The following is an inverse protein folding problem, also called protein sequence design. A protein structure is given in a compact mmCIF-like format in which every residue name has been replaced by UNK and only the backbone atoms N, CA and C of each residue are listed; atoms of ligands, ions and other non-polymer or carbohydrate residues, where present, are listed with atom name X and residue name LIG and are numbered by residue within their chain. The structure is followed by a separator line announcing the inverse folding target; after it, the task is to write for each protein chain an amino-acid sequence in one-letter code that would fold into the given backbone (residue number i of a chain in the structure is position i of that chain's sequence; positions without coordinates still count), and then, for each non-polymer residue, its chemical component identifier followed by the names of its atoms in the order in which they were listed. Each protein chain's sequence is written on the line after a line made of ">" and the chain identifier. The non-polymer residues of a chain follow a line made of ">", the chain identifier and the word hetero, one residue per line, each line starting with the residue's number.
data_IF_068514699637
#
_entry.id   IF_068514699637
#
_cell.length_a   1.000
_cell.length_b   1.000
_cell.length_c   1.000
_cell.angle_alpha   90.00
_cell.angle_beta   90.00
_cell.angle_gamma   90.00
#
_symmetry.space_group_name_H-M   'P 1'
#
loop_
_entity.id
_entity.type
_entity.pdbx_description
1 polymer ?
#
# COMPACT_ATOMS: atom_id res chain seq x y z
N UNK A 1 -10.88 -6.59 -15.93
CA UNK A 1 -9.71 -6.95 -16.09
C UNK A 1 -9.20 -8.20 -17.13
N UNK A 2 -8.38 -8.47 -17.99
CA UNK A 2 -8.01 -9.60 -18.87
C UNK A 2 -7.37 -10.56 -18.30
N UNK A 3 -6.88 -10.16 -17.16
CA UNK A 3 -6.45 -11.78 -16.28
C UNK A 3 -6.88 -12.09 -15.11
N UNK A 4 -7.00 -13.56 -14.41
CA UNK A 4 -7.63 -13.99 -13.41
C UNK A 4 -7.61 -12.75 -12.25
N UNK A 5 -6.42 -12.46 -11.68
CA UNK A 5 -6.47 -11.77 -10.64
C UNK A 5 -7.44 -10.08 -10.77
N UNK A 6 -6.96 -9.54 -11.67
CA UNK A 6 -7.93 -8.12 -12.23
C UNK A 6 -9.47 -8.97 -12.38
N UNK A 7 -10.01 -9.86 -13.01
CA UNK A 7 -10.89 -10.60 -12.96
C UNK A 7 -11.80 -10.98 -11.69
N UNK A 8 -11.07 -11.28 -10.73
CA UNK A 8 -11.78 -11.78 -9.37
C UNK A 8 -11.99 -10.32 -8.57
N UNK A 9 -10.88 -9.29 -8.69
CA UNK A 9 -11.28 -8.25 -8.01
C UNK A 9 -12.44 -7.43 -8.57
N UNK A 10 -12.65 -7.81 -9.72
CA UNK A 10 -13.34 -6.83 -10.80
C UNK A 10 -14.90 -7.69 -9.99
N UNK A 11 -15.21 -9.48 -10.01
CA UNK A 11 -16.29 -9.95 -9.60
C UNK A 11 -16.91 -9.50 -8.48
N UNK A 12 -15.73 -9.50 -7.69
CA UNK A 12 -15.90 -9.15 -6.18
C UNK A 12 -16.57 -7.70 -5.62
N UNK A 13 -16.18 -7.02 -6.86
CA UNK A 13 -17.27 -5.39 -6.40
C UNK A 13 -17.98 -5.40 -7.03
N UNK A 14 -18.70 -6.32 -8.26
CA UNK A 14 -19.98 -6.62 -8.54
C UNK A 14 -20.61 -7.05 -7.48
N UNK A 15 -19.95 -8.10 -7.08
CA UNK A 15 -21.02 -9.12 -5.51
C UNK A 15 -21.16 -8.35 -4.66
N UNK A 16 -20.52 -7.59 -3.77
CA UNK A 16 -20.63 -6.94 -3.06
C UNK A 16 -21.71 -5.15 -3.55
N UNK A 17 -21.32 -4.82 -4.59
CA UNK A 17 -22.63 -4.39 -4.81
C UNK A 17 -23.81 -4.62 -4.83
N UNK A 18 -23.83 -5.94 -5.54
CA UNK A 18 -25.37 -6.58 -5.63
C UNK A 18 -25.97 -7.04 -4.53
N UNK A 19 -25.36 -7.35 -3.46
CA UNK A 19 -25.80 -7.61 -2.09
C UNK A 19 -25.78 -5.85 -1.18
N UNK A 20 -25.13 -5.33 -1.41
CA UNK A 20 -25.75 -3.63 -0.89
C UNK A 20 -26.87 -3.27 -1.14
N UNK A 21 -27.04 -3.38 -2.53
CA UNK A 21 -28.69 -2.76 -3.50
C UNK A 21 -29.56 -3.60 -2.67
N UNK A 22 -29.38 -5.37 -2.99
CA UNK A 22 -30.76 -5.85 -2.59
C UNK A 22 -30.84 -6.54 -1.46
N UNK A 23 -30.31 -6.25 -0.39
CA UNK A 23 -30.53 -6.87 0.45
C UNK A 23 -30.01 -5.69 1.70
N UNK A 24 -29.30 -4.77 1.99
CA UNK A 24 -28.71 -4.10 3.20
C UNK A 24 -29.34 -2.06 2.65
N UNK A 25 -29.52 -1.55 1.90
CA UNK A 25 -29.53 -0.70 1.11
C UNK A 25 -31.61 -0.18 2.05
N UNK A 26 -32.37 -1.35 2.30
CA UNK A 26 -33.65 -0.93 2.75
C UNK A 26 -33.21 -1.04 4.67
N UNK A 27 -32.38 -1.80 4.96
CA UNK A 27 -32.75 -1.40 7.05
C UNK A 27 -32.06 -0.29 7.35
N UNK A 28 -31.55 0.29 6.94
CA UNK A 28 -30.88 2.17 6.81
C UNK A 28 -30.20 1.04 8.36
N UNK A 29 -29.24 0.27 8.59
CA UNK A 29 -28.72 -0.03 10.00
C UNK A 29 -27.39 -0.78 9.37
N UNK A 30 -27.38 -1.35 8.42
CA UNK A 30 -26.08 -2.19 7.91
C UNK A 30 -25.13 -1.43 6.34
N UNK A 31 -24.03 -0.72 7.31
CA UNK A 31 -22.70 -0.46 5.85
C UNK A 31 -22.51 -1.64 4.97
N UNK A 32 -21.84 -1.08 3.75
CA UNK A 32 -21.34 -1.98 3.09
C UNK A 32 -20.79 -1.30 2.46
N UNK A 33 -19.14 -1.67 2.22
CA UNK A 33 -18.37 -0.85 1.13
C UNK A 33 -16.91 -1.98 1.11
N UNK A 34 -16.56 -1.68 0.10
CA UNK A 34 -15.17 -1.94 -0.04
C UNK A 34 -13.94 -0.83 -0.14
N UNK A 35 -12.83 -0.98 0.32
CA UNK A 35 -11.88 -0.35 0.42
C UNK A 35 -10.69 -1.13 -0.38
N UNK A 36 -10.39 0.11 -1.29
CA UNK A 36 -9.31 -0.85 -2.67
C UNK A 36 -7.82 0.28 -2.07
N UNK A 37 -6.67 -0.16 -1.92
CA UNK A 37 -5.55 0.36 -1.84
C UNK A 37 -4.56 0.19 -2.55
N UNK A 38 -3.70 0.92 -3.17
CA UNK A 38 -2.86 0.80 -4.03
C UNK A 38 -1.49 -0.22 -3.56
N UNK A 39 -0.09 0.60 -4.30
CA UNK A 39 0.88 -0.79 -4.11
C UNK A 39 1.17 -0.45 -2.37
N UNK A 40 0.90 -1.49 -1.90
CA UNK A 40 1.21 -1.12 0.21
C UNK A 40 2.67 -1.67 0.44
N UNK A 41 3.26 -1.17 1.01
CA UNK A 41 4.72 -1.11 1.59
C UNK A 41 4.52 -0.87 2.96
N UNK A 42 5.92 -2.00 3.39
CA UNK A 42 5.70 -1.75 4.98
C UNK A 42 6.84 -2.84 5.60
N UNK A 43 7.01 -2.76 7.00
CA UNK A 43 7.93 -3.59 7.96
C UNK A 43 7.29 -5.04 7.72
N UNK A 44 7.73 -6.61 7.58
CA UNK A 44 7.28 -7.77 8.31
C UNK A 44 6.82 -8.59 7.35
N UNK A 45 6.58 -7.60 6.01
CA UNK A 45 6.63 -8.71 4.55
C UNK A 45 7.46 -9.34 4.08
N UNK A 46 7.74 -10.81 4.01
CA UNK A 46 8.63 -11.55 3.43
C UNK A 46 7.90 -12.37 1.94
N UNK A 47 6.79 -11.99 1.76
CA UNK A 47 5.86 -12.79 0.50
C UNK A 47 7.15 -12.61 -0.63
N UNK A 48 7.07 -13.80 -1.48
CA UNK A 48 8.47 -14.23 -2.36
C UNK A 48 7.93 -12.96 -3.64
N UNK A 49 8.87 -12.77 -4.62
CA UNK A 49 8.38 -11.92 -5.75
C UNK A 49 7.64 -10.84 -5.52
N UNK A 50 7.71 -10.24 -4.40
CA UNK A 50 7.61 -8.56 -4.17
C UNK A 50 8.83 -8.02 -4.19
N UNK A 51 8.62 -6.62 -4.63
CA UNK A 51 9.80 -5.48 -4.87
C UNK A 51 10.77 -5.32 -3.72
N UNK A 52 9.86 -5.15 -2.74
CA UNK A 52 10.64 -4.98 -1.38
C UNK A 52 11.06 -5.64 -0.56
N UNK A 53 10.39 -6.85 -0.57
CA UNK A 53 10.80 -8.29 0.19
C UNK A 53 12.07 -8.72 -0.58
N UNK A 54 12.27 -9.23 -1.59
CA UNK A 54 13.03 -9.34 -2.71
C UNK A 54 14.62 -8.67 -2.38
N UNK A 55 14.34 -6.96 -2.84
CA UNK A 55 15.64 -6.32 -1.82
C UNK A 55 16.04 -6.45 -0.71
N UNK A 56 15.53 -6.39 0.53
CA UNK A 56 15.66 -6.40 1.93
C UNK A 56 16.47 -8.23 1.28
N UNK A 57 16.11 -8.90 1.08
CA UNK A 57 16.70 -10.30 1.36
C UNK A 57 17.99 -10.08 0.56
N UNK A 58 17.73 -9.15 -0.72
CA UNK A 58 19.41 -9.27 -1.65
C UNK A 58 20.54 -8.61 -0.91
N UNK A 59 19.47 -7.40 0.12
CA UNK A 59 20.65 -6.13 0.80
C UNK A 59 21.41 -7.61 2.06
N UNK A 60 20.32 -7.99 2.41
CA UNK A 60 20.75 -8.69 3.95
C UNK A 60 22.18 -9.53 3.65
N UNK A 61 21.63 -10.35 2.54
CA UNK A 61 22.65 -11.44 2.15
C UNK A 61 23.93 -11.06 0.97
N UNK A 62 24.28 -9.15 1.19
CA UNK A 62 25.19 -8.52 0.26
C UNK A 62 25.06 -9.12 -0.60
N UNK A 63 24.25 -9.16 -1.38
CA UNK A 63 23.51 -9.80 -2.85
C UNK A 63 23.47 -8.85 -3.58
N UNK A 64 23.50 -8.70 -4.94
CA UNK A 64 22.95 -7.31 -5.84
C UNK A 64 21.81 -7.51 -6.28
N UNK A 65 20.56 -6.63 -6.43
CA UNK A 65 19.51 -6.31 -6.10
C UNK A 65 18.84 -6.21 -7.97
N UNK A 66 18.17 -7.40 -8.44
CA UNK A 66 17.60 -7.95 -10.05
C UNK A 66 16.52 -6.93 -9.61
N UNK A 67 16.53 -5.75 -10.85
CA UNK A 67 15.18 -5.35 -11.01
C UNK A 67 14.43 -5.44 -12.61
N UNK A 68 13.47 -5.84 -13.07
CA UNK A 68 13.21 -6.18 -13.99
C UNK A 68 12.53 -5.15 -15.44
N UNK A 69 11.95 -4.18 -14.87
CA UNK A 69 11.01 -3.11 -15.34
C UNK A 69 11.29 -1.25 -14.26
N UNK A 70 12.43 -1.38 -14.45
CA UNK A 70 13.03 0.03 -14.33
C UNK A 70 12.23 1.16 -14.31
N UNK A 71 11.86 1.05 -15.18
CA UNK A 71 10.87 2.65 -15.69
C UNK A 71 8.95 2.80 -15.07
N UNK A 72 8.42 1.45 -14.69
CA UNK A 72 7.31 1.07 -14.16
C UNK A 72 7.01 2.01 -13.06
N UNK A 73 5.75 2.72 -13.06
CA UNK A 73 5.18 3.67 -12.22
C UNK A 73 4.42 3.03 -11.31
N UNK A 74 4.41 3.06 -10.05
CA UNK A 74 3.66 2.36 -9.22
C UNK A 74 3.12 3.42 -8.28
N UNK A 75 2.10 3.56 -7.59
CA UNK A 75 1.74 4.36 -6.56
C UNK A 75 1.85 3.29 -5.39
N UNK A 76 3.37 3.68 -4.66
CA UNK A 76 3.29 2.84 -3.07
C UNK A 76 3.20 3.65 -2.06
N UNK A 77 2.72 2.77 -1.48
CA UNK A 77 2.23 3.58 -0.05
C UNK A 77 2.51 2.71 1.29
N UNK A 78 2.74 3.91 2.43
CA UNK A 78 2.80 2.82 3.45
C UNK A 78 1.76 2.01 4.00
N UNK A 79 2.03 1.28 4.82
CA UNK A 79 0.44 -0.13 5.01
C UNK A 79 -0.50 1.31 5.67
N UNK A 80 0.18 1.63 7.12
CA UNK A 80 -0.81 2.76 7.42
C UNK A 80 -1.63 3.40 7.25
N UNK A 81 -1.42 3.73 5.59
CA UNK A 81 -1.67 4.91 5.05
C UNK A 81 -3.21 4.57 4.83
N UNK A 82 -3.72 3.17 4.07
CA UNK A 82 -5.14 2.60 4.02
C UNK A 82 -5.52 2.00 5.39
N UNK A 83 -4.69 1.37 5.76
CA UNK A 83 -5.36 1.03 7.41
C UNK A 83 -6.01 2.36 8.47
N UNK A 84 -5.15 3.55 8.05
CA UNK A 84 -5.91 4.87 8.45
C UNK A 84 -7.14 5.21 7.89
N UNK A 85 -7.49 5.03 6.79
CA UNK A 85 -8.21 5.21 5.73
C UNK A 85 -10.19 4.21 6.39
N UNK A 86 -9.18 2.78 6.69
CA UNK A 86 -10.29 2.09 7.22
C UNK A 86 -10.51 1.79 8.13
N UNK A 87 -10.01 2.40 9.31
CA UNK A 87 -10.73 2.86 10.67
C UNK A 87 -11.68 4.19 10.32
N UNK A 88 -11.19 4.86 9.64
CA UNK A 88 -12.22 5.84 9.33
C UNK A 88 -13.60 5.75 8.73
N UNK A 89 -13.17 5.17 7.71
CA UNK A 89 -14.51 4.43 7.06
C UNK A 89 -15.31 3.77 8.00
N UNK A 90 -14.89 2.91 8.76
CA UNK A 90 -15.38 2.35 10.00
C UNK A 90 -16.35 3.03 10.63
N UNK A 91 -15.26 4.28 11.47
CA UNK A 91 -15.79 4.99 12.49
C UNK A 91 -17.07 5.66 11.53
N UNK A 92 -17.12 6.21 10.65
CA UNK A 92 -18.55 6.92 9.38
C UNK A 92 -19.02 5.93 9.42
N UNK A 93 -19.38 4.62 8.87
CA UNK A 93 -20.49 3.62 8.68
C UNK A 93 -21.18 3.41 9.83
N UNK A 94 -20.45 3.84 11.07
CA UNK A 94 -21.07 3.33 12.48
C UNK A 94 -22.25 4.36 12.52
N UNK A 95 -21.43 5.69 12.46
CA UNK A 95 -22.32 6.39 12.28
C UNK A 95 -23.64 6.72 11.62
N UNK A 96 -22.75 6.51 10.27
CA UNK A 96 -23.88 7.16 9.18
C UNK A 96 -23.87 6.00 7.75
N UNK A 97 -24.96 5.00 8.13
CA UNK A 97 -24.38 3.87 7.29
C UNK A 97 -24.69 3.73 6.07
N UNK A 98 -25.71 4.32 5.30
CA UNK A 98 -26.09 4.20 4.23
C UNK A 98 -25.17 5.85 3.38
N UNK A 99 -24.67 6.60 4.10
CA UNK A 99 -24.21 7.59 3.54
C UNK A 99 -22.82 7.21 3.28
N UNK A 100 -21.44 6.38 4.05
CA UNK A 100 -20.40 5.68 3.92
C UNK A 100 -20.85 4.99 3.35
N UNK A 101 -21.86 4.05 2.83
CA UNK A 101 -22.01 3.13 2.23
C UNK A 101 -20.75 3.26 0.39
N UNK A 102 -20.12 1.85 0.16
CA UNK A 102 -19.81 1.55 -1.48
C UNK A 102 -18.38 1.93 -1.54
N UNK A 103 -17.79 2.07 -2.54
CA UNK A 103 -16.26 1.82 -3.02
C UNK A 103 -15.78 3.10 -2.58
N UNK A 104 -14.68 2.72 -2.12
CA UNK A 104 -13.53 3.82 -1.51
C UNK A 104 -12.02 3.45 -2.23
N UNK A 105 -11.42 4.53 -2.23
CA UNK A 105 -9.93 4.57 -2.62
C UNK A 105 -9.23 5.14 -1.83
N UNK A 106 -7.92 4.50 -1.01
CA UNK A 106 -7.25 4.97 -0.72
C UNK A 106 -5.70 4.75 -0.84
N UNK A 107 -4.89 5.71 -1.86
CA UNK A 107 -3.79 5.83 -2.59
C UNK A 107 -2.99 7.03 -2.48
N UNK A 108 -1.97 7.21 -3.15
CA UNK A 108 -1.08 7.73 -2.80
C UNK A 108 -1.56 9.36 -3.88
N UNK A 109 -1.59 10.42 -3.35
CA UNK A 109 -1.81 11.80 -4.09
C UNK A 109 -0.86 11.68 -6.14
N UNK A 110 -1.70 12.20 -6.75
CA UNK A 110 -1.60 12.09 -8.33
C UNK A 110 0.77 12.36 -8.46
N UNK A 111 0.85 13.45 -7.73
CA UNK A 111 2.26 13.43 -8.02
C UNK A 111 3.01 12.70 -6.83
N UNK A 112 2.47 12.01 -6.37
CA UNK A 112 3.37 10.93 -5.48
C UNK A 112 3.60 9.53 -6.67
N UNK A 113 3.70 9.25 -7.26
CA UNK A 113 4.22 7.92 -8.26
C UNK A 113 5.31 7.93 -8.51
N UNK A 114 6.26 7.07 -8.36
CA UNK A 114 7.64 7.12 -8.38
C UNK A 114 7.85 5.58 -9.47
N UNK A 115 9.36 5.46 -10.43
CA UNK A 115 9.59 4.37 -10.90
C UNK A 115 10.09 3.06 -9.78
N UNK A 116 10.29 2.49 -10.55
CA UNK A 116 11.30 1.16 -9.71
C UNK A 116 12.64 1.38 -9.41
N UNK A 117 13.25 1.51 -10.00
CA UNK A 117 14.37 2.10 -10.11
C UNK A 117 14.90 3.17 -9.23
N UNK A 118 13.95 4.24 -8.98
CA UNK A 118 14.17 5.44 -7.49
C UNK A 118 13.54 4.23 -6.58
N UNK A 119 12.22 3.89 -6.66
CA UNK A 119 12.22 3.35 -5.37
C UNK A 119 13.07 2.31 -4.88
N UNK A 120 14.20 1.65 -5.61
CA UNK A 120 15.13 0.58 -5.04
C UNK A 120 16.59 1.81 -4.52
N UNK A 121 16.19 2.99 -5.24
CA UNK A 121 17.70 3.34 -4.95
C UNK A 121 17.63 4.36 -3.73
N UNK A 122 16.12 4.73 -3.15
CA UNK A 122 15.80 5.05 -1.67
C UNK A 122 16.05 4.05 -0.77
N UNK A 123 15.60 2.69 -0.97
CA UNK A 123 16.14 1.57 -0.21
C UNK A 123 17.45 1.18 0.21
N UNK A 124 18.47 1.37 -1.21
CA UNK A 124 19.60 1.06 -0.79
C UNK A 124 20.50 2.34 -0.19
N UNK A 125 19.86 3.38 -0.23
CA UNK A 125 20.38 4.74 0.56
C UNK A 125 19.89 4.51 1.90
N UNK A 126 18.59 4.19 2.42
CA UNK A 126 18.32 4.26 3.96
C UNK A 126 18.93 2.90 4.52
N UNK A 127 19.16 2.10 3.12
CA UNK A 127 20.07 0.53 4.38
C UNK A 127 21.68 0.66 4.21
N UNK A 128 21.90 1.45 3.85
CA UNK A 128 23.21 2.19 4.01
C UNK A 128 24.59 1.66 2.68
N UNK A 129 23.98 0.30 1.66
CA UNK A 129 24.25 -0.23 0.74
C UNK A 129 23.68 -0.87 -0.01
N UNK A 130 24.27 -1.45 -1.47
CA UNK A 130 24.07 -2.00 -2.25
C UNK A 130 24.12 -2.01 -3.76
N UNK A 131 23.72 -2.68 -4.21
CA UNK A 131 23.87 -2.86 -6.16
C UNK A 131 23.01 -3.42 -6.91
N UNK A 132 22.63 -2.35 -7.62
CA UNK A 132 21.22 -2.91 -8.98
C UNK A 132 21.82 -3.38 -10.43
N UNK A 133 21.40 -4.28 -10.57
CA UNK A 133 21.31 -4.74 -12.12
C UNK A 133 20.11 -4.72 -12.62
N UNK A 134 20.08 -4.02 -13.88
CA UNK A 134 18.43 -4.91 -14.62
C UNK A 134 19.14 -6.05 -15.02
N UNK A 135 17.45 -7.06 -15.49
CA UNK A 135 17.32 -8.17 -16.20
C UNK A 135 16.55 -7.49 -16.72
N UNK A 136 16.14 -7.69 -18.29
CA UNK A 136 15.04 -7.30 -18.96
C UNK A 136 14.41 -8.61 -18.42
N UNK A 137 13.23 -8.19 -19.06
CA UNK A 137 11.86 -9.39 -19.40
C UNK A 137 11.10 -8.72 -20.09
N UNK A 138 10.47 -10.30 -20.85
CA UNK A 138 9.22 -9.45 -21.78
C UNK A 138 7.53 -9.57 -21.77
N UNK A 139 7.68 -10.10 -20.11
CA UNK A 139 6.10 -10.21 -19.98
C UNK A 139 5.33 -8.35 -19.73
N UNK A 140 4.37 -8.54 -20.38
CA UNK A 140 2.92 -7.48 -20.45
C UNK A 140 2.95 -7.40 -19.30
N UNK A 141 3.00 -5.62 -18.47
CA UNK A 141 2.20 -5.50 -17.58
C UNK A 141 2.17 -4.00 -17.20
N UNK A 142 1.12 -3.49 -16.80
CA UNK A 142 0.66 -2.33 -17.03
C UNK A 142 1.49 -0.95 -16.52
N UNK A 143 1.80 0.43 -17.02
CA UNK A 143 2.84 0.49 -16.79
C UNK A 143 2.76 1.73 -15.79
N UNK A 144 1.33 1.96 -15.74
CA UNK A 144 0.67 3.27 -15.35
C UNK A 144 -0.69 2.82 -14.36
N UNK A 145 -0.38 2.99 -12.89
CA UNK A 145 -1.66 1.98 -12.01
C UNK A 145 -1.54 3.59 -10.92
N UNK A 146 -3.04 4.30 -11.16
CA UNK A 146 -3.37 5.30 -9.87
C UNK A 146 -4.66 5.20 -9.55
N UNK A 147 -5.30 5.37 -8.32
CA UNK A 147 -6.03 5.38 -7.58
C UNK A 147 -6.62 6.51 -7.48
N UNK A 148 -7.94 7.07 -7.91
CA UNK A 148 -8.52 8.20 -7.75
C UNK A 148 -9.41 8.27 -6.29
N UNK A 149 -8.70 8.90 -5.47
CA UNK A 149 -8.80 9.51 -4.11
C UNK A 149 -9.66 10.50 -3.17
N UNK A 150 -10.46 11.52 -4.24
CA UNK A 150 -10.99 12.20 -4.10
C UNK A 150 -11.99 12.19 -3.39
N UNK A 151 -12.77 10.87 -3.05
CA UNK A 151 -14.07 10.79 -2.62
C UNK A 151 -13.45 10.72 -1.33
N UNK A 152 -12.37 10.12 -1.06
CA UNK A 152 -11.89 9.88 0.82
C UNK A 152 -11.24 11.28 1.30
N UNK A 153 -10.91 12.05 0.20
CA UNK A 153 -10.16 13.29 0.52
C UNK A 153 -11.70 14.30 1.51
N UNK A 154 -12.69 14.32 -0.05
CA UNK A 154 -13.89 14.89 0.57
C UNK A 154 -14.62 14.45 1.53
N UNK A 155 -15.12 13.25 1.61
CA UNK A 155 -16.17 12.74 2.74
C UNK A 155 -15.42 12.60 4.01
N UNK A 156 -14.41 11.76 3.85
CA UNK A 156 -13.97 11.38 5.24
C UNK A 156 -12.67 12.25 5.96
N UNK A 157 -12.25 13.44 4.73
CA UNK A 157 -10.90 13.81 5.12
C UNK A 157 -9.52 13.39 5.25
N UNK A 158 -9.84 12.02 4.42
CA UNK A 158 -8.78 11.05 4.60
C UNK A 158 -7.27 11.35 3.66
N UNK A 159 -6.75 11.91 3.72
CA UNK A 159 -5.29 12.38 3.19
C UNK A 159 -3.94 11.40 3.23
N UNK A 160 -3.11 10.57 2.60
CA UNK A 160 -1.92 10.13 2.86
C UNK A 160 -0.65 11.31 3.43
N UNK A 161 -0.86 10.89 4.57
CA UNK A 161 0.20 11.75 5.75
C UNK A 161 2.04 11.54 5.11
N UNK A 162 2.49 10.27 4.47
CA UNK A 162 3.28 10.16 4.35
C UNK A 162 3.79 10.00 2.33
N UNK A 163 4.85 10.91 1.83
CA UNK A 163 5.34 10.79 0.45
C UNK A 163 5.96 9.07 0.47
N UNK A 164 6.36 9.39 -0.93
CA UNK A 164 6.92 7.70 -1.08
C UNK A 164 8.63 7.68 -0.64
N UNK A 165 9.16 8.67 -0.33
CA UNK A 165 10.63 8.72 0.63
C UNK A 165 10.04 8.40 1.88
N UNK A 166 9.46 9.02 2.93
CA UNK A 166 9.04 8.60 3.84
C UNK A 166 8.53 6.96 4.30
N UNK A 167 7.36 6.66 3.17
CA UNK A 167 7.20 5.35 3.42
C UNK A 167 8.26 4.55 3.39
N UNK A 168 9.20 5.02 2.47
CA UNK A 168 10.30 3.57 2.33
C UNK A 168 11.15 3.53 3.34
N UNK A 169 11.54 4.92 3.87
CA UNK A 169 12.18 5.07 5.47
C UNK A 169 11.79 4.44 5.77
N UNK A 170 10.64 4.49 6.61
CA UNK A 170 10.14 3.65 7.71
C UNK A 170 9.67 2.21 7.53
N UNK A 171 9.40 1.80 6.00
CA UNK A 171 9.76 0.23 5.74
C UNK A 171 11.04 0.07 6.18
N UNK A 172 12.25 0.29 5.55
CA UNK A 172 13.26 -0.10 5.85
C UNK A 172 13.84 0.27 6.78
N UNK A 173 13.77 1.25 7.49
CA UNK A 173 14.25 1.02 9.41
C UNK A 173 13.43 0.13 10.02
N UNK A 174 11.96 -0.44 9.74
CA UNK A 174 11.63 -1.63 10.04
C UNK A 174 12.63 -3.00 10.33
N UNK A 175 12.80 -2.88 8.69
CA UNK A 175 13.43 -4.55 8.41
C UNK A 175 14.97 -4.39 9.43
N UNK A 176 15.91 -2.88 9.04
CA UNK A 176 17.11 -3.29 9.73
C UNK A 176 16.74 -3.29 10.93
N UNK A 177 16.10 -2.23 12.17
CA UNK A 177 16.03 -2.43 13.61
C UNK A 177 15.79 -3.90 13.96
N UNK A 178 15.03 -4.92 13.08
CA UNK A 178 14.65 -6.01 13.57
C UNK A 178 15.85 -7.30 13.14
N UNK A 179 16.40 -6.66 11.81
CA UNK A 179 17.57 -7.49 11.05
C UNK A 179 18.84 -7.78 11.86
N UNK A 180 19.15 -6.22 11.61
CA UNK A 180 20.92 -5.71 12.20
C UNK A 180 20.74 -5.52 13.92
N UNK A 181 19.75 -4.42 14.11
CA UNK A 181 19.68 -4.16 15.62
C UNK A 181 19.01 -5.51 16.61
N UNK A 182 18.04 -6.28 15.83
CA UNK A 182 17.74 -7.29 17.15
C UNK A 182 16.99 -7.01 17.29
N UNK A 183 16.50 -6.01 17.54
CA UNK A 183 14.98 -5.68 18.37
C UNK A 183 13.84 -6.26 17.62
N UNK A 184 13.07 -6.34 18.87
CA UNK A 184 11.39 -7.00 18.99
C UNK A 184 10.76 -6.49 17.56
N UNK A 185 10.20 -6.94 16.96
CA UNK A 185 9.54 -6.76 15.99
C UNK A 185 8.37 -6.10 15.82
N UNK A 186 7.49 -6.51 17.56
CA UNK A 186 6.39 -6.13 18.04
C UNK A 186 6.51 -4.39 18.31
N UNK A 187 7.57 -4.31 19.25
CA UNK A 187 8.38 -2.88 19.63
C UNK A 187 8.47 -2.31 18.52
N UNK A 188 9.43 -2.16 17.58
CA UNK A 188 8.99 -1.68 16.27
C UNK A 188 8.19 -1.28 15.89
N UNK A 189 6.97 -2.09 15.88
CA UNK A 189 5.73 -1.93 14.57
C UNK A 189 5.00 -1.24 15.52
N UNK A 190 5.01 -1.03 16.85
CA UNK A 190 4.41 0.00 18.00
C UNK A 190 5.36 1.25 17.56
N UNK A 191 6.41 1.47 17.81
CA UNK A 191 7.08 2.80 17.88
C UNK A 191 6.71 3.51 16.82
N UNK A 192 6.50 2.44 15.45
CA UNK A 192 6.14 2.88 14.23
C UNK A 192 4.75 3.55 13.57
N UNK A 193 3.86 2.70 14.79
CA UNK A 193 2.23 3.11 14.29
C UNK A 193 2.16 4.92 15.32
N UNK A 194 2.91 4.64 16.60
CA UNK A 194 2.91 6.22 17.39
C UNK A 194 3.26 7.63 16.95
N UNK A 195 4.92 6.78 16.09
CA UNK A 195 4.89 8.10 14.88
C UNK A 195 4.01 8.22 14.23
N UNK A 196 3.29 7.37 13.44
CA UNK A 196 2.69 7.51 12.28
C UNK A 196 1.74 8.36 12.90
N UNK A 197 0.82 7.86 14.12
CA UNK A 197 -0.46 8.35 14.41
C UNK A 197 -0.07 10.10 15.50
N UNK A 198 1.51 10.53 15.79
CA UNK A 198 1.70 11.94 15.95
C UNK A 198 1.66 12.79 14.54
N UNK A 199 2.51 12.08 13.41
CA UNK A 199 3.13 13.01 12.20
C UNK A 199 1.29 13.10 10.95
N UNK A 200 0.04 12.65 11.58
CA UNK A 200 -1.16 12.51 10.92
C UNK A 200 -2.20 13.46 11.76
#
# INVERSE_FOLDING_TARGET
>A
GVDPYSASKSSTEIMVRAYRESFFKKTNRIAVSTGRAGNVIGGGDWSPKRLIPDCIKSLRLNKTIFIRNPKFNRPWQLVLEPLKGYLMLALKQYQEPLKYSGAWNFGTKPNSVTDVKTLVNHIINFWGSGKIKIKKNNFYEQQNLQLNIKKAEKYLKWKPTYNIKNSVKMTVEWYFRVLQNKEDPKKVTSDQIDRYIHDS
#
